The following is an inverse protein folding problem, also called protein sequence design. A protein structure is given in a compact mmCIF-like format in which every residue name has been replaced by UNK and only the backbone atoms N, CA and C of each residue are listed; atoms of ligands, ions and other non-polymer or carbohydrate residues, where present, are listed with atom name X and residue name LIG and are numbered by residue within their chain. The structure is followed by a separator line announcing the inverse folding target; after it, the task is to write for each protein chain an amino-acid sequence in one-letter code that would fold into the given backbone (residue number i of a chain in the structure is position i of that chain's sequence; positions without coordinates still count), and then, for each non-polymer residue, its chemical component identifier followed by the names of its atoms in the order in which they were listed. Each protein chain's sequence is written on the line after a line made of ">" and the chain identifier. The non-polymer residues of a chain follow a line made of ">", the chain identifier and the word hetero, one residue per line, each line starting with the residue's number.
data_IF_880224332976
#
_entry.id   IF_880224332976
#
_cell.length_a   1.000
_cell.length_b   1.000
_cell.length_c   1.000
_cell.angle_alpha   90.00
_cell.angle_beta   90.00
_cell.angle_gamma   90.00
#
_symmetry.space_group_name_H-M   'P 1'
#
loop_
_entity.id
_entity.type
_entity.pdbx_description
1 polymer ?
#
# COMPACT_ATOMS: atom_id res chain seq x y z
N UNK A 1 24.97 -7.12 26.50
CA UNK A 1 23.80 -7.03 25.85
C UNK A 1 23.14 -5.58 24.89
N UNK A 2 23.59 -5.46 23.92
CA UNK A 2 23.34 -4.22 23.27
C UNK A 2 21.89 -3.92 22.73
N UNK A 3 21.42 -3.48 23.16
CA UNK A 3 19.82 -2.77 22.65
C UNK A 3 19.28 -1.74 21.74
N UNK A 4 20.58 -1.50 20.95
CA UNK A 4 21.04 -0.69 20.36
C UNK A 4 20.67 -0.65 18.68
N UNK A 5 20.24 -1.56 17.70
CA UNK A 5 20.40 -1.51 16.71
C UNK A 5 18.69 -1.40 15.97
N UNK A 6 17.72 -1.61 17.13
CA UNK A 6 16.63 -0.91 16.52
C UNK A 6 16.01 0.14 16.74
N UNK A 7 16.24 1.33 16.89
CA UNK A 7 16.26 2.57 17.72
C UNK A 7 16.62 3.57 16.02
N UNK A 8 17.10 3.33 15.08
CA UNK A 8 17.08 3.81 13.91
C UNK A 8 16.59 3.34 12.41
N UNK A 9 15.64 2.73 12.63
CA UNK A 9 14.85 2.41 11.56
C UNK A 9 14.41 3.89 10.52
N UNK A 10 15.17 4.91 10.15
CA UNK A 10 14.58 5.55 9.66
C UNK A 10 12.97 5.67 9.10
N UNK A 11 12.47 6.63 9.12
CA UNK A 11 11.22 7.24 8.69
C UNK A 11 10.96 7.05 6.82
N UNK A 12 10.08 6.88 6.31
CA UNK A 12 9.98 7.02 5.22
C UNK A 12 10.01 5.97 4.34
N UNK A 13 9.61 6.07 2.98
CA UNK A 13 9.14 4.13 2.46
C UNK A 13 9.92 3.19 2.27
N UNK A 14 9.46 2.01 2.65
CA UNK A 14 10.00 0.84 2.86
C UNK A 14 9.64 0.14 1.97
N UNK A 15 8.47 0.08 1.32
CA UNK A 15 7.67 -0.90 0.29
C UNK A 15 6.91 -0.06 -0.65
N UNK A 16 6.83 -0.87 -2.11
CA UNK A 16 5.98 -0.40 -3.15
C UNK A 16 4.92 -1.47 -3.53
N UNK A 17 3.88 -1.08 -3.30
CA UNK A 17 2.93 -1.89 -4.10
C UNK A 17 1.93 -1.82 -5.24
N UNK A 18 2.29 -2.51 -6.04
CA UNK A 18 1.09 -2.30 -7.68
C UNK A 18 -0.17 -2.44 -6.66
N UNK A 19 -1.65 -1.19 -7.08
CA UNK A 19 -2.62 -2.34 -7.23
C UNK A 19 -2.90 -1.43 -8.73
N UNK A 20 -4.16 -2.30 -8.87
CA UNK A 20 -4.95 -2.50 -9.99
C UNK A 20 -6.15 -2.56 -9.81
N UNK A 21 -7.32 -1.65 -10.54
CA UNK A 21 -8.85 -2.15 -10.25
C UNK A 21 -9.52 -1.42 -11.49
N UNK A 22 -10.71 -0.77 -11.40
CA UNK A 22 -11.95 0.02 -11.80
C UNK A 22 -11.82 1.01 -10.80
N UNK A 23 -12.09 2.58 -11.44
CA UNK A 23 -12.07 3.34 -10.87
C UNK A 23 -14.02 3.52 -10.71
N UNK A 24 -14.43 4.90 -10.05
CA UNK A 24 -16.12 4.95 -10.28
C UNK A 24 -16.88 5.00 -11.42
N UNK A 25 -16.03 5.84 -12.67
CA UNK A 25 -16.37 5.70 -13.82
C UNK A 25 -16.07 4.38 -14.83
N UNK A 26 -15.52 2.92 -14.28
CA UNK A 26 -15.40 1.84 -14.70
C UNK A 26 -13.94 2.02 -15.53
N UNK A 27 -13.24 3.07 -15.46
CA UNK A 27 -11.93 2.51 -16.24
C UNK A 27 -11.20 1.93 -15.12
N UNK A 28 -10.19 1.29 -15.89
CA UNK A 28 -8.88 0.62 -15.40
C UNK A 28 -8.31 1.28 -14.45
N UNK A 29 -7.24 1.36 -14.00
CA UNK A 29 -6.06 1.89 -13.31
C UNK A 29 -5.26 0.34 -12.86
N UNK A 30 -4.15 1.30 -12.84
CA UNK A 30 -2.34 0.57 -12.35
C UNK A 30 -1.86 1.83 -11.83
N UNK A 31 -1.61 1.43 -10.31
CA UNK A 31 -1.06 2.87 -9.92
C UNK A 31 0.19 1.98 -8.37
N UNK A 32 0.69 2.94 -8.13
CA UNK A 32 1.70 2.48 -6.86
C UNK A 32 1.01 2.92 -5.05
N UNK A 33 1.17 1.85 -4.46
CA UNK A 33 0.74 2.50 -3.13
C UNK A 33 2.20 2.39 -2.45
N UNK A 34 2.77 3.44 -1.45
CA UNK A 34 4.09 4.13 -1.26
C UNK A 34 3.83 3.55 0.04
N UNK A 35 4.54 2.56 0.67
CA UNK A 35 4.55 2.45 2.46
C UNK A 35 5.59 2.74 2.88
N UNK A 36 4.94 3.53 3.99
CA UNK A 36 6.21 4.57 4.88
C UNK A 36 6.23 3.80 6.33
N UNK A 37 7.04 3.76 6.74
CA UNK A 37 7.47 3.66 8.27
C UNK A 37 7.13 5.01 8.78
N UNK A 38 6.63 4.59 10.32
CA UNK A 38 6.37 6.34 10.85
C UNK A 38 6.93 5.46 12.01
N UNK A 39 7.10 6.28 13.09
CA UNK A 39 6.73 6.11 14.95
C UNK A 39 6.18 5.52 15.04
N UNK A 40 5.04 5.21 14.49
CA UNK A 40 3.36 4.65 15.21
C UNK A 40 2.94 3.22 14.25
N UNK A 41 4.28 2.70 13.09
CA UNK A 41 3.67 2.01 12.64
C UNK A 41 3.95 2.16 11.03
N UNK A 42 3.41 1.51 10.31
CA UNK A 42 2.96 1.79 8.84
C UNK A 42 1.77 2.70 8.04
N UNK A 43 2.24 3.30 7.63
CA UNK A 43 1.08 4.24 6.88
C UNK A 43 1.43 3.77 5.54
N UNK A 44 0.26 3.94 4.35
CA UNK A 44 0.29 3.87 3.08
C UNK A 44 -0.75 5.03 2.11
N UNK A 45 0.04 5.45 1.45
CA UNK A 45 -0.59 6.48 0.30
C UNK A 45 -0.46 5.67 -1.23
N UNK A 46 -1.40 6.43 -2.22
CA UNK A 46 -1.46 6.30 -3.16
C UNK A 46 -1.87 7.42 -4.05
N UNK A 47 -1.13 7.89 -5.09
CA UNK A 47 -1.92 8.85 -5.80
C UNK A 47 -2.51 8.26 -7.29
N UNK A 48 -3.42 8.94 -7.64
CA UNK A 48 -4.59 8.71 -8.69
C UNK A 48 -4.97 9.88 -9.25
N UNK A 49 -4.37 10.16 -10.57
CA UNK A 49 -4.82 11.35 -10.60
C UNK A 49 -4.53 12.56 -9.81
N UNK A 50 -5.37 13.63 -9.62
CA UNK A 50 -5.71 14.52 -8.76
C UNK A 50 -5.76 14.11 -7.33
N UNK A 51 -6.49 12.49 -7.05
CA UNK A 51 -6.91 12.15 -5.93
C UNK A 51 -5.47 11.80 -5.22
N UNK A 52 -5.31 12.24 -3.69
CA UNK A 52 -4.30 11.16 -2.35
C UNK A 52 -5.50 10.78 -1.94
N UNK A 53 -5.33 9.05 -1.55
CA UNK A 53 -5.86 8.40 -0.44
C UNK A 53 -4.84 8.18 -0.05
N UNK A 54 -4.69 8.34 1.46
CA UNK A 54 -3.96 7.60 2.42
C UNK A 54 -4.68 6.84 3.29
N UNK A 55 -3.94 6.05 4.06
CA UNK A 55 -4.80 4.88 5.15
C UNK A 55 -4.70 5.56 6.45
N UNK A 56 -5.07 4.59 7.02
CA UNK A 56 -5.06 4.53 8.52
C UNK A 56 -3.46 4.21 9.04
N UNK A 57 -2.62 4.56 9.88
CA UNK A 57 -1.49 3.69 10.48
C UNK A 57 -1.58 2.40 11.12
N UNK A 58 -0.73 1.31 10.99
CA UNK A 58 -1.13 0.01 11.19
C UNK A 58 -0.06 -0.66 11.51
N UNK A 59 0.46 -1.59 11.96
CA UNK A 59 1.30 -2.28 13.00
C UNK A 59 1.54 -3.39 11.86
N UNK A 60 1.43 -3.87 10.78
CA UNK A 60 1.63 -4.23 9.80
C UNK A 60 1.81 -4.00 8.19
N UNK A 61 2.62 -3.84 7.15
CA UNK A 61 2.55 -3.31 6.10
C UNK A 61 1.25 -3.93 5.03
N UNK A 62 0.75 -4.92 5.60
CA UNK A 62 -0.55 -5.46 5.11
C UNK A 62 -1.55 -4.64 5.78
N UNK A 63 -1.97 -4.44 6.79
CA UNK A 63 -2.73 -3.52 7.36
C UNK A 63 -2.72 -2.14 6.95
N UNK A 64 -1.46 -1.62 6.61
CA UNK A 64 -1.52 -0.11 6.13
C UNK A 64 -2.09 0.00 4.31
N UNK A 65 -1.64 -1.08 3.63
CA UNK A 65 -1.94 -1.52 2.00
C UNK A 65 -3.51 -1.91 1.99
N UNK A 66 -3.69 -2.40 3.10
CA UNK A 66 -5.63 -2.47 3.07
C UNK A 66 -5.98 -1.73 3.73
N UNK A 67 -5.99 -0.94 4.21
CA UNK A 67 -6.56 0.33 4.31
C UNK A 67 -6.73 1.53 3.86
N UNK A 68 -5.84 1.40 2.85
CA UNK A 68 -6.26 2.36 1.34
C UNK A 68 -7.06 1.96 0.65
N UNK A 69 -7.00 0.33 0.78
CA UNK A 69 -8.26 -0.47 -0.49
C UNK A 69 -9.42 -0.23 -0.12
N UNK A 70 -9.85 -0.50 1.35
CA UNK A 70 -10.64 -0.01 2.02
C UNK A 70 -11.28 1.54 1.78
N UNK A 71 -10.46 2.39 2.18
CA UNK A 71 -10.61 3.54 1.57
C UNK A 71 -10.79 4.32 0.12
N UNK A 72 -10.20 3.25 -1.20
CA UNK A 72 -10.48 3.54 -2.43
C UNK A 72 -12.32 2.62 -2.60
N UNK A 73 -12.27 1.50 -1.68
CA UNK A 73 -13.69 0.80 -1.88
C UNK A 73 -14.94 2.08 -1.35
N UNK A 74 -14.44 2.56 -0.47
CA UNK A 74 -15.50 3.21 -0.15
C UNK A 74 -16.17 4.75 -0.76
N UNK A 75 -14.83 4.75 -2.18
CA UNK A 75 -14.99 6.17 -2.93
C UNK A 75 -15.33 5.28 -4.11
N UNK A 76 -16.13 3.96 -4.26
CA UNK A 76 -16.54 3.72 -5.26
C UNK A 76 -15.43 3.01 -6.61
N UNK A 77 -14.28 2.53 -6.15
CA UNK A 77 -13.02 1.91 -6.93
C UNK A 77 -13.57 0.51 -6.40
N UNK A 78 -13.10 0.11 -7.64
CA UNK A 78 -13.95 -1.70 -7.27
C UNK A 78 -13.16 -2.50 -8.11
N UNK A 79 -12.75 -4.11 -7.61
CA UNK A 79 -12.27 -5.19 -8.36
C UNK A 79 -10.66 -5.07 -7.76
N UNK A 80 -10.32 -4.64 -6.83
CA UNK A 80 -9.36 -4.18 -6.20
C UNK A 80 -7.88 -5.29 -5.83
N UNK A 81 -7.30 -5.42 -6.57
CA UNK A 81 -6.06 -6.21 -6.62
C UNK A 81 -4.58 -5.90 -5.90
N UNK A 82 -3.67 -5.69 -5.21
CA UNK A 82 -2.64 -5.50 -5.07
C UNK A 82 -1.45 -6.16 -4.96
N UNK A 83 -0.18 -5.82 -5.48
CA UNK A 83 1.04 -7.31 -5.69
C UNK A 83 2.37 -6.06 -4.41
N UNK A 84 3.19 -6.99 -4.03
CA UNK A 84 4.62 -6.73 -3.70
C UNK A 84 5.40 -6.01 -5.14
N UNK A 85 5.62 -5.05 -5.35
CA UNK A 85 6.66 -4.67 -6.28
C UNK A 85 7.64 -4.31 -6.08
N UNK A 86 8.46 -3.46 -4.80
CA UNK A 86 9.26 -3.80 -4.32
C UNK A 86 9.45 -3.19 -2.60
N UNK A 87 10.53 -4.00 -2.28
CA UNK A 87 10.98 -4.08 -0.80
C UNK A 87 12.23 -3.72 -0.74
N UNK A 88 12.19 -2.39 -0.15
CA UNK A 88 13.79 -1.27 -0.30
C UNK A 88 13.96 -1.42 -1.70
N UNK A 89 15.25 -1.63 -1.90
CA UNK A 89 15.99 -2.26 -3.16
C UNK A 89 15.54 -2.75 -4.06
N UNK A 90 15.16 -3.82 -2.95
CA UNK A 90 15.00 -5.40 -4.46
C UNK A 90 13.49 -5.27 -4.88
N UNK A 91 13.73 -5.52 -6.56
CA UNK A 91 12.42 -5.88 -6.19
C UNK A 91 12.03 -7.12 -6.50
N UNK A 92 10.71 -7.51 -6.20
CA UNK A 92 9.97 -8.85 -6.36
C UNK A 92 8.83 -8.66 -7.67
N UNK A 93 7.67 -8.25 -7.54
CA UNK A 93 6.70 -8.23 -8.26
C UNK A 93 6.41 -9.84 -8.92
N UNK A 94 6.68 -9.90 -10.68
CA UNK A 94 6.07 -10.98 -10.86
C UNK A 94 6.78 -12.68 -10.17
N UNK A 95 7.33 -12.31 -8.71
CA UNK A 95 7.73 -13.29 -8.28
C UNK A 95 6.93 -13.38 -6.82
N UNK A 96 5.87 -12.05 -6.73
CA UNK A 96 5.06 -12.27 -5.77
C UNK A 96 3.33 -12.46 -6.28
N UNK A 97 2.55 -12.84 -5.27
CA UNK A 97 1.19 -13.20 -5.67
C UNK A 97 0.13 -11.92 -6.14
N UNK A 98 -0.82 -11.55 -6.20
CA UNK A 98 -1.76 -10.70 -6.30
C UNK A 98 -2.74 -11.33 -5.17
N UNK A 99 -2.78 -9.94 -3.93
CA UNK A 99 -3.84 -10.43 -2.85
C UNK A 99 -5.15 -9.51 -3.58
N UNK A 100 -6.05 -10.66 -3.74
CA UNK A 100 -7.79 -9.76 -4.00
C UNK A 100 -8.13 -9.51 -2.73
N UNK A 101 -8.80 -8.10 -3.35
CA UNK A 101 -9.91 -7.71 -2.36
C UNK A 101 -11.09 -7.21 -2.78
N UNK A 102 -12.04 -8.59 -2.32
CA UNK A 102 -13.65 -8.26 -2.63
C UNK A 102 -14.13 -7.09 -2.40
N UNK A 103 -15.28 -7.41 -3.81
CA UNK A 103 -16.44 -5.73 -3.71
C UNK A 103 -17.12 -6.05 -2.55
N UNK A 104 -17.59 -4.67 -1.73
CA UNK A 104 -18.21 -4.67 -0.74
C UNK A 104 -20.16 -4.52 -1.29
#
# INVERSE_FOLDING_TARGET
>A
MSVLPLLFKKEGVVERHQIEGNDPSDRYFSRSILVSRTGKGYSAKVMYEALTVEGQTHSTIGGAVKSVVDKLSSLGFRRMRTRPNFKGRRYLAEKETWIEYPDV
#
